data_IF_137986719729
#
_entry.id   IF_137986719729
#
_cell.length_a   1.000
_cell.length_b   1.000
_cell.length_c   1.000
_cell.angle_alpha   90.00
_cell.angle_beta   90.00
_cell.angle_gamma   90.00
#
_symmetry.space_group_name_H-M   'P 1'
#
loop_
_entity.id
_entity.type
_entity.pdbx_description
1 polymer ?
#
# COMPACT_ATOMS: atom_id res chain seq x y z
N UNK A 1 -6.52 -8.40 -2.94
CA UNK A 1 -6.96 -8.26 -4.38
C UNK A 1 -8.61 -8.68 -4.89
N UNK A 2 -9.00 -8.01 -5.62
CA UNK A 2 -10.44 -8.96 -5.84
C UNK A 2 -10.17 -10.30 -6.63
N UNK A 3 -9.16 -10.77 -7.53
CA UNK A 3 -9.46 -12.05 -7.85
C UNK A 3 -8.73 -12.86 -6.73
N UNK A 4 -8.31 -12.37 -5.36
CA UNK A 4 -8.11 -13.69 -4.36
C UNK A 4 -10.03 -13.77 -3.90
N UNK A 5 -10.50 -12.55 -3.40
CA UNK A 5 -11.58 -12.97 -3.54
C UNK A 5 -12.33 -13.55 -4.02
N UNK A 6 -12.52 -13.60 -5.21
CA UNK A 6 -13.25 -14.32 -6.51
C UNK A 6 -12.85 -15.52 -6.59
N UNK A 7 -11.88 -16.11 -5.25
CA UNK A 7 -10.74 -17.44 -5.75
C UNK A 7 -10.44 -17.97 -6.94
N UNK A 8 -10.28 -16.96 -8.07
CA UNK A 8 -9.28 -16.88 -8.76
C UNK A 8 -7.97 -17.45 -8.65
N UNK A 9 -7.06 -17.96 -9.48
CA UNK A 9 -5.81 -18.09 -9.27
C UNK A 9 -4.81 -16.74 -9.41
N UNK A 10 -4.08 -16.66 -8.19
CA UNK A 10 -3.59 -15.09 -8.25
C UNK A 10 -2.12 -15.55 -8.34
N UNK A 11 -1.33 -14.31 -9.00
CA UNK A 11 0.26 -14.02 -9.29
C UNK A 11 0.67 -12.91 -8.32
N UNK A 12 1.72 -12.98 -8.72
CA UNK A 12 2.39 -11.72 -8.21
C UNK A 12 2.04 -10.43 -7.93
N UNK A 13 1.00 -9.73 -8.85
CA UNK A 13 0.36 -8.84 -8.96
C UNK A 13 -0.51 -8.44 -7.66
N UNK A 14 -0.94 -8.95 -6.91
CA UNK A 14 -2.46 -8.78 -5.76
C UNK A 14 -1.27 -8.35 -4.55
N UNK A 15 0.36 -7.83 -4.54
CA UNK A 15 0.67 -7.42 -4.02
C UNK A 15 1.04 -5.42 -4.34
N UNK A 16 0.97 -5.30 -5.68
CA UNK A 16 0.88 -4.41 -6.12
C UNK A 16 -0.53 -3.92 -5.93
N UNK A 17 -1.53 -4.65 -6.08
CA UNK A 17 -3.41 -4.08 -5.45
C UNK A 17 -2.79 -3.98 -3.76
N UNK A 18 -2.05 -4.40 -2.63
CA UNK A 18 -2.12 -4.49 -1.10
C UNK A 18 -0.97 -2.93 -1.08
N UNK A 19 -0.16 -2.70 -2.05
CA UNK A 19 0.89 -1.53 -2.33
C UNK A 19 -0.26 -0.16 -2.43
N UNK A 20 -1.11 -0.38 -3.77
CA UNK A 20 -1.61 0.36 -3.99
C UNK A 20 -2.98 0.79 -2.91
N UNK A 21 -3.36 0.04 -1.90
CA UNK A 21 -4.16 0.19 -0.49
C UNK A 21 -3.65 1.16 0.47
N UNK A 22 -1.92 0.33 0.94
CA UNK A 22 -1.17 1.44 2.17
C UNK A 22 -1.03 2.41 1.30
N UNK A 23 -0.67 2.94 0.07
CA UNK A 23 -0.77 4.32 -0.22
C UNK A 23 -1.53 5.02 -0.12
N UNK A 24 -2.90 4.74 -0.62
CA UNK A 24 -4.12 5.56 -0.32
C UNK A 24 -4.56 5.70 1.03
N UNK A 25 -4.28 4.55 2.05
CA UNK A 25 -4.73 5.10 3.28
C UNK A 25 -3.39 5.92 3.59
N UNK A 26 -2.05 5.74 3.72
CA UNK A 26 -1.11 6.68 3.61
C UNK A 26 -1.27 8.29 3.22
N UNK A 27 -1.93 8.09 2.02
CA UNK A 27 -2.59 9.81 2.16
C UNK A 27 -3.67 10.22 2.32
N UNK A 28 -4.35 9.42 2.85
CA UNK A 28 -6.09 9.94 3.02
C UNK A 28 -6.74 9.41 4.25
N UNK A 29 -5.28 8.59 5.13
CA UNK A 29 -5.36 8.27 6.41
C UNK A 29 -6.66 7.55 6.55
N UNK A 30 -6.97 6.97 6.04
CA UNK A 30 -8.03 5.71 6.08
C UNK A 30 -8.18 4.89 4.59
N UNK A 31 -8.40 3.56 4.32
CA UNK A 31 -8.63 2.67 3.18
C UNK A 31 -9.79 2.94 2.31
N UNK A 32 -9.01 2.83 1.25
CA UNK A 32 -10.37 3.20 -0.16
C UNK A 32 -11.74 2.14 -0.36
N UNK A 33 -11.79 1.06 0.68
CA UNK A 33 -12.59 0.34 0.58
C UNK A 33 -13.09 0.21 1.93
N UNK A 34 -13.95 0.31 3.23
CA UNK A 34 -14.59 0.22 3.88
C UNK A 34 -16.22 -0.52 4.30
N UNK A 35 -16.39 -1.23 5.09
CA UNK A 35 -17.89 -1.77 5.34
C UNK A 35 -17.22 -2.38 7.42
N UNK A 36 -19.08 -2.73 7.69
CA UNK A 36 -19.03 -3.03 8.80
C UNK A 36 -18.84 -4.59 8.69
N UNK A 37 -19.19 -5.38 7.37
CA UNK A 37 -19.65 -6.92 7.77
C UNK A 37 -18.30 -7.23 6.35
N UNK A 38 -17.53 -8.46 6.67
CA UNK A 38 -16.76 -8.79 5.60
C UNK A 38 -17.68 -9.50 4.38
N UNK A 39 -18.70 -9.56 3.91
CA UNK A 39 -19.34 -9.37 2.91
C UNK A 39 -19.49 -8.04 2.00
N UNK A 40 -20.23 -7.43 3.00
CA UNK A 40 -20.02 -6.19 2.30
C UNK A 40 -18.58 -5.76 1.72
N UNK A 41 -17.90 -5.87 2.62
CA UNK A 41 -16.37 -5.16 2.11
C UNK A 41 -15.88 -6.31 1.01
N UNK A 42 -15.86 -7.32 0.93
CA UNK A 42 -15.91 -8.01 -0.13
C UNK A 42 -16.16 -7.43 -1.26
N UNK A 43 -17.85 -7.13 -1.54
CA UNK A 43 -18.54 -6.59 -2.54
C UNK A 43 -17.71 -5.42 -2.95
N UNK A 44 -17.29 -4.42 -2.08
CA UNK A 44 -16.72 -2.83 -2.38
C UNK A 44 -15.37 -3.01 -3.05
N UNK A 45 -14.61 -4.32 -2.81
CA UNK A 45 -13.63 -4.64 -3.25
C UNK A 45 -13.79 -5.06 -4.65
N UNK A 46 -14.98 -5.86 -4.85
CA UNK A 46 -14.95 -6.30 -6.21
C UNK A 46 -15.94 -5.19 -7.44
N UNK A 47 -16.16 -4.53 -6.76
CA UNK A 47 -17.45 -3.87 -7.80
C UNK A 47 -16.99 -2.53 -7.21
N UNK A 48 -17.21 -1.62 -6.36
CA UNK A 48 -17.03 -0.33 -6.05
C UNK A 48 -15.78 0.40 -6.87
N UNK A 49 -16.34 1.42 -7.48
CA UNK A 49 -14.97 2.67 -7.75
C UNK A 49 -14.71 3.36 -6.22
N UNK A 50 -13.64 3.75 -6.12
CA UNK A 50 -12.93 4.35 -5.43
C UNK A 50 -12.96 5.95 -5.82
N UNK A 51 -12.48 6.92 -5.01
CA UNK A 51 -12.53 8.27 -5.68
C UNK A 51 -11.26 8.53 -4.71
N UNK A 52 -9.99 9.21 -5.28
CA UNK A 52 -8.93 10.08 -4.85
C UNK A 52 -9.50 11.91 -4.63
N UNK A 53 -9.08 12.79 -3.90
CA UNK A 53 -9.29 13.76 -3.54
C UNK A 53 -8.36 14.41 -5.01
N UNK A 54 -8.87 15.93 -5.03
CA UNK A 54 -8.59 16.89 -6.34
C UNK A 54 -7.00 17.25 -6.13
N UNK A 55 -6.89 17.81 -4.09
CA UNK A 55 -5.77 18.19 -4.24
C UNK A 55 -4.31 16.76 -3.98
N UNK A 56 -4.48 15.62 -4.71
CA UNK A 56 -3.60 15.27 -4.93
C UNK A 56 -3.32 15.33 -6.13
N UNK A 57 -1.64 15.30 -6.64
CA UNK A 57 -0.92 16.03 -7.94
C UNK A 57 -1.38 14.69 -8.89
N UNK A 58 -1.37 14.84 -9.84
CA UNK A 58 -1.57 13.49 -11.55
C UNK A 58 -1.00 12.36 -11.39
N UNK A 59 0.25 12.68 -10.86
CA UNK A 59 0.96 11.44 -10.88
C UNK A 59 1.03 10.38 -9.12
N UNK A 60 0.41 10.94 -8.01
CA UNK A 60 -0.13 10.23 -7.45
C UNK A 60 -1.07 9.83 -8.18
N UNK A 61 -2.25 10.17 -8.48
CA UNK A 61 -3.99 10.14 -9.03
C UNK A 61 -3.39 8.54 -9.94
N UNK A 62 -2.67 9.08 -11.09
CA UNK A 62 -2.02 8.03 -12.03
C UNK A 62 -2.08 6.56 -11.65
N UNK A 63 -0.46 6.82 -10.23
CA UNK A 63 -0.23 5.83 -9.73
C UNK A 63 -1.22 4.93 -9.21
N UNK A 64 -2.00 5.29 -7.75
CA UNK A 64 -2.84 4.51 -7.11
C UNK A 64 -3.96 3.82 -8.02
N UNK A 65 -4.48 4.88 -9.46
CA UNK A 65 -5.41 4.57 -10.64
C UNK A 65 -4.74 3.31 -10.97
N UNK A 66 -3.55 3.01 -11.28
CA UNK A 66 -2.65 1.84 -11.72
C UNK A 66 -2.13 0.73 -10.78
N UNK A 67 -2.25 0.78 -9.60
CA UNK A 67 -2.27 0.14 -8.93
C UNK A 67 -3.78 -0.60 -8.20
N UNK A 68 -4.32 0.41 -7.92
CA UNK A 68 -5.75 -0.64 -8.05
C UNK A 68 -6.84 -0.86 -9.46
N UNK A 69 -6.40 -0.93 -9.77
CA UNK A 69 -7.10 -1.83 -11.07
C UNK A 69 -7.72 -3.09 -10.77
N UNK A 70 -9.04 -3.75 -11.05
CA UNK A 70 -9.81 -4.40 -10.45
C UNK A 70 -9.25 -6.28 -10.92
N UNK A 71 -8.95 -5.29 -12.25
CA UNK A 71 -8.30 -6.67 -13.74
C UNK A 71 -7.05 -6.81 -13.14
N UNK A 72 -6.56 -7.72 -13.25
CA UNK A 72 -4.99 -7.82 -12.61
C UNK A 72 -4.08 -7.62 -14.00
N UNK A 73 -4.37 -8.01 -14.69
CA UNK A 73 -3.77 -8.01 -15.97
C UNK A 73 -3.50 -6.62 -16.57
N UNK A 74 -4.23 -5.63 -16.57
CA UNK A 74 -4.29 -4.00 -16.37
C UNK A 74 -3.46 -3.46 -15.50
N UNK A 75 -3.27 -4.01 -14.10
CA UNK A 75 -2.52 -3.30 -12.90
C UNK A 75 -0.94 -3.01 -13.31
N UNK A 76 -0.59 -1.82 -12.64
CA UNK A 76 0.54 -1.26 -12.40
C UNK A 76 1.86 -2.48 -12.12
N UNK A 77 2.42 -2.92 -12.50
CA UNK A 77 3.36 -4.25 -12.04
C UNK A 77 2.79 -5.61 -12.87
N UNK A 78 2.12 -5.91 -13.39
CA UNK A 78 1.47 -6.99 -14.30
C UNK A 78 2.49 -7.06 -14.85
N UNK A 79 2.76 -8.14 -15.32
CA UNK A 79 3.69 -8.61 -16.90
C UNK A 79 5.28 -9.28 -16.79
N UNK A 80 5.73 -9.21 -17.60
CA UNK A 80 7.19 -9.11 -17.87
C UNK A 80 8.13 -8.59 -17.06
N UNK A 81 7.88 -7.06 -17.52
CA UNK A 81 8.72 -6.01 -16.40
C UNK A 81 7.97 -5.66 -14.78
N UNK A 82 7.12 -5.78 -14.04
CA UNK A 82 6.71 -6.51 -12.91
C UNK A 82 7.56 -5.05 -12.11
N UNK A 83 8.17 -5.22 -11.01
CA UNK A 83 8.63 -4.21 -10.05
C UNK A 83 9.25 -2.83 -11.27
N UNK A 84 9.58 -2.93 -12.28
CA UNK A 84 10.57 -2.12 -12.84
C UNK A 84 9.40 -0.93 -13.51
N UNK A 85 7.99 -1.30 -13.71
CA UNK A 85 7.02 -0.26 -14.25
C UNK A 85 6.48 0.25 -12.92
N UNK A 86 6.46 -0.12 -12.08
CA UNK A 86 5.69 0.25 -10.81
C UNK A 86 7.17 1.81 -10.62
N UNK A 87 8.68 1.27 -10.24
CA UNK A 87 9.60 1.91 -9.97
C UNK A 87 9.99 2.99 -11.10
N UNK A 88 9.61 2.90 -11.91
CA UNK A 88 9.72 3.78 -13.45
C UNK A 88 8.57 4.65 -13.69
N UNK A 89 7.90 4.68 -12.31
CA UNK A 89 6.73 5.77 -12.92
C UNK A 89 6.64 6.97 -12.27
N UNK A 90 6.16 7.99 -12.67
CA UNK A 90 6.44 9.23 -12.38
C UNK A 90 6.41 9.95 -11.02
N UNK A 91 6.23 9.40 -10.10
CA UNK A 91 5.62 9.31 -8.98
C UNK A 91 7.02 9.12 -8.25
N UNK A 92 7.76 8.70 -8.48
CA UNK A 92 8.92 7.90 -8.16
C UNK A 92 10.40 8.63 -8.74
N UNK A 93 10.18 9.75 -9.61
CA UNK A 93 10.94 10.38 -10.38
C UNK A 93 12.00 10.64 -9.66
N UNK A 94 11.93 11.40 -8.63
CA UNK A 94 12.89 11.74 -7.65
C UNK A 94 13.36 10.52 -6.30
N UNK A 95 13.26 9.23 -6.72
CA UNK A 95 13.42 8.00 -6.03
C UNK A 95 14.90 7.91 -6.48
N UNK A 96 16.13 7.89 -5.78
CA UNK A 96 17.47 7.09 -5.86
C UNK A 96 17.19 5.88 -5.59
N UNK A 97 16.43 5.06 -6.04
CA UNK A 97 16.26 3.27 -6.10
C UNK A 97 17.75 2.88 -5.36
N UNK A 98 19.21 3.22 -5.80
CA UNK A 98 20.15 2.31 -5.15
C UNK A 98 20.53 3.02 -3.65
N UNK A 99 20.28 4.32 -3.47
CA UNK A 99 20.51 4.58 -2.49
C UNK A 99 19.35 4.50 -1.50
N UNK A 100 18.00 4.22 -2.01
CA UNK A 100 17.08 3.78 -1.01
C UNK A 100 17.62 2.18 -0.57
N UNK A 101 18.54 1.43 -1.75
CA UNK A 101 18.83 0.10 -0.89
C UNK A 101 19.97 0.12 -0.37
N UNK A 102 20.56 0.92 -0.52
CA UNK A 102 22.08 1.39 0.63
C UNK A 102 21.70 1.59 1.61
N UNK A 103 20.62 2.18 1.90
CA UNK A 103 20.08 2.90 3.42
C UNK A 103 20.26 4.55 3.31
N UNK A 104 20.53 5.14 2.12
CA UNK A 104 21.37 6.00 2.03
C UNK A 104 20.29 7.43 2.15
N UNK A 105 19.34 7.26 1.71
CA UNK A 105 18.38 8.51 2.14
C UNK A 105 18.04 8.47 3.61
N UNK A 106 17.69 9.59 3.96
CA UNK A 106 17.21 10.27 5.40
C UNK A 106 15.65 10.56 5.32
N UNK A 107 15.17 9.08 6.41
CA UNK A 107 13.75 9.17 6.98
C UNK A 107 13.67 10.49 6.97
N UNK A 108 12.27 10.25 6.47
CA UNK A 108 11.28 12.03 7.22
C UNK A 108 11.16 11.78 8.55
N UNK A 109 10.97 10.68 9.10
CA UNK A 109 10.78 10.08 10.15
C UNK A 109 11.65 9.22 11.44
N UNK A 110 11.90 10.04 12.30
CA UNK A 110 12.73 9.10 12.71
C UNK A 110 11.98 8.54 14.55
N UNK A 111 11.70 7.76 14.84
CA UNK A 111 10.93 7.71 16.29
C UNK A 111 11.75 8.01 17.26
N UNK A 112 11.33 8.39 18.45
CA UNK A 112 12.10 8.79 19.68
C UNK A 112 12.26 7.09 20.26
N UNK A 113 13.41 7.18 20.64
CA UNK A 113 13.29 5.77 21.35
C UNK A 113 14.51 6.35 22.79
N UNK A 114 14.13 5.93 24.16
CA UNK A 114 15.14 6.38 24.93
C UNK A 114 16.21 5.34 25.16
N UNK A 115 15.89 3.75 25.51
CA UNK A 115 16.47 2.60 25.21
C UNK A 115 16.19 1.56 24.09
N UNK A 116 17.31 0.66 23.74
CA UNK A 116 17.37 -0.58 23.00
C UNK A 116 15.45 -1.53 23.27
N UNK A 117 15.56 -1.74 24.29
CA UNK A 117 14.10 -1.76 25.44
C UNK A 117 13.25 -1.29 25.39
N UNK A 118 13.35 0.07 24.82
CA UNK A 118 12.35 0.78 24.63
C UNK A 118 10.97 0.60 23.82
N UNK A 119 9.95 0.15 24.30
CA UNK A 119 8.42 -0.48 23.84
C UNK A 119 7.15 0.79 23.98
N UNK A 120 7.57 1.98 23.79
CA UNK A 120 6.51 3.37 23.76
C UNK A 120 6.40 3.46 22.34
N UNK A 121 6.14 3.11 21.55
CA UNK A 121 6.18 3.11 19.93
C UNK A 121 5.25 1.86 19.52
N UNK A 122 4.75 0.93 20.79
CA UNK A 122 3.99 -0.18 20.65
C UNK A 122 3.21 0.01 21.56
N UNK A 123 1.50 -0.63 21.33
CA UNK A 123 0.32 -0.17 22.39
C UNK A 123 0.47 -1.07 23.68
N UNK A 124 -0.24 -0.77 24.62
CA UNK A 124 0.02 -1.02 26.06
C UNK A 124 -0.81 -2.23 25.75
N UNK A 125 -1.48 -2.78 25.67
CA UNK A 125 -2.16 -4.02 25.27
C UNK A 125 -1.03 -5.04 25.29
N UNK A 126 -0.25 -5.02 24.22
CA UNK A 126 0.73 -5.91 23.93
C UNK A 126 2.14 -5.89 25.13
N UNK A 127 2.21 -4.43 25.61
CA UNK A 127 3.27 -4.33 26.16
C UNK A 127 3.54 -5.29 27.69
N UNK A 128 2.04 -4.83 28.16
CA UNK A 128 1.29 -5.02 29.20
C UNK A 128 1.19 -6.57 29.63
N UNK A 129 1.64 -7.59 29.01
CA UNK A 129 1.11 -8.94 29.33
C UNK A 129 2.34 -9.50 29.79
N UNK A 130 2.09 -10.48 30.66
CA UNK A 130 2.66 -11.14 30.74
C UNK A 130 3.44 -11.66 30.06
N UNK A 131 5.23 -12.41 30.04
CA UNK A 131 6.05 -12.94 29.28
C UNK A 131 5.27 -14.47 29.24
N UNK A 132 5.67 -15.31 28.28
CA UNK A 132 4.96 -16.47 28.23
C UNK A 132 6.16 -17.18 28.97
#
# INVERSE_FOLDING_TARGET
APEVISGRGHGKAVDWWSVGILLFEMLNGMPPFRAKGRQQLQKLITTAKFKLPSYLSSEVQSLVKGLLQKDASKRLGYGPSGSADVMGHPFFKSVDWRKLEGRQIVSPFKPSIKSIESVENFDRIWTDLPPH
#
